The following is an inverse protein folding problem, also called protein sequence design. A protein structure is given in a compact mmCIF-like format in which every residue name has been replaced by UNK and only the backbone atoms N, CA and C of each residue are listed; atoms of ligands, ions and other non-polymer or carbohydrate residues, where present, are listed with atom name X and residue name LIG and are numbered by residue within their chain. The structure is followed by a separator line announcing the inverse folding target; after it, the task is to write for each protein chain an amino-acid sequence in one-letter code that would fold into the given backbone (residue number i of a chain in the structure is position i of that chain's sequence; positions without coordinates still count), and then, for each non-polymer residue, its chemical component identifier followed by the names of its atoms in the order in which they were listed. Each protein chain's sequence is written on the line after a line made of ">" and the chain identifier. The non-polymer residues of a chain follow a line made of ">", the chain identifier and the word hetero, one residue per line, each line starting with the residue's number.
data_IF_755904227469
#
_entry.id   IF_755904227469
#
_cell.length_a   1.000
_cell.length_b   1.000
_cell.length_c   1.000
_cell.angle_alpha   90.00
_cell.angle_beta   90.00
_cell.angle_gamma   90.00
#
_symmetry.space_group_name_H-M   'P 1'
#
loop_
_entity.id
_entity.type
_entity.pdbx_description
1 polymer ?
#
# COMPACT_ATOMS: atom_id res chain seq x y z
N UNK A 1 -32.36 6.08 -12.32
CA UNK A 1 -31.77 7.11 -10.94
C UNK A 1 -31.83 7.98 -11.00
N UNK A 2 -31.90 8.89 -10.60
CA UNK A 2 -31.02 10.26 -10.62
C UNK A 2 -30.82 11.13 -9.44
N UNK A 3 -29.57 10.98 -9.33
CA UNK A 3 -28.94 11.71 -8.34
C UNK A 3 -29.14 13.00 -7.59
N UNK A 4 -30.38 13.64 -7.51
CA UNK A 4 -31.20 14.51 -7.15
C UNK A 4 -30.21 15.49 -6.51
N UNK A 5 -28.75 15.81 -7.69
CA UNK A 5 -28.08 17.17 -6.58
C UNK A 5 -27.07 17.07 -5.95
N UNK A 6 -26.85 15.66 -5.25
CA UNK A 6 -25.82 15.78 -4.60
C UNK A 6 -24.81 15.91 -5.39
N UNK A 7 -23.93 16.33 -4.06
CA UNK A 7 -22.24 17.13 -5.04
C UNK A 7 -21.22 16.71 -3.65
N UNK A 8 -21.45 14.98 -3.94
CA UNK A 8 -20.41 14.58 -3.71
C UNK A 8 -18.72 14.12 -4.25
N UNK A 9 -17.71 14.12 -3.84
CA UNK A 9 -16.56 14.34 -4.21
C UNK A 9 -16.91 12.72 -4.82
N UNK A 10 -16.00 12.68 -6.30
CA UNK A 10 -15.72 11.32 -6.45
C UNK A 10 -14.39 10.88 -6.17
N UNK A 11 -14.67 9.90 -6.09
CA UNK A 11 -13.50 9.36 -5.38
C UNK A 11 -13.20 8.00 -6.60
N UNK A 12 -11.81 8.53 -6.57
CA UNK A 12 -11.21 7.47 -7.34
C UNK A 12 -9.95 6.99 -7.33
N UNK A 13 -9.99 5.58 -7.17
CA UNK A 13 -8.54 4.73 -6.79
C UNK A 13 -7.77 4.59 -8.19
N UNK A 14 -6.53 4.66 -7.95
CA UNK A 14 -5.93 4.13 -9.01
C UNK A 14 -4.46 3.33 -8.57
N UNK A 15 -4.43 1.82 -8.69
CA UNK A 15 -3.73 0.91 -8.44
C UNK A 15 -2.31 1.08 -8.91
N UNK A 16 -1.27 1.69 -8.20
CA UNK A 16 0.19 1.83 -8.56
C UNK A 16 0.77 0.58 -8.78
N UNK A 17 0.82 -0.45 -7.78
CA UNK A 17 1.45 -1.69 -8.26
C UNK A 17 1.45 -2.71 -7.23
N UNK A 18 1.98 -3.60 -6.74
CA UNK A 18 1.97 -5.05 -6.24
C UNK A 18 3.11 -5.43 -5.51
N UNK A 19 2.85 -5.77 -4.26
CA UNK A 19 4.55 -6.98 -3.59
C UNK A 19 4.17 -7.63 -2.98
N UNK A 20 4.64 -8.62 -2.78
CA UNK A 20 4.87 -9.95 -2.05
C UNK A 20 5.65 -9.92 -1.16
N UNK A 21 4.91 -10.14 -0.22
CA UNK A 21 5.78 -10.08 1.06
C UNK A 21 6.31 -11.45 1.25
N UNK A 22 7.82 -11.69 1.33
CA UNK A 22 8.74 -12.74 1.29
C UNK A 22 9.43 -12.89 2.67
N UNK A 23 9.43 -11.77 3.33
CA UNK A 23 10.31 -12.68 4.82
C UNK A 23 9.46 -10.86 5.91
N UNK A 24 9.16 -11.42 7.17
CA UNK A 24 8.85 -10.06 7.47
C UNK A 24 10.04 -9.91 9.07
N UNK A 25 10.03 -9.06 9.58
CA UNK A 25 11.57 -8.36 10.99
C UNK A 25 10.65 -7.92 11.45
N UNK A 26 10.58 -8.32 12.86
CA UNK A 26 10.18 -7.22 13.73
C UNK A 26 11.23 -6.86 14.61
N UNK A 27 10.79 -5.82 14.61
CA UNK A 27 11.92 -4.22 14.83
C UNK A 27 11.55 -3.95 16.56
N UNK A 28 10.71 -4.99 16.99
CA UNK A 28 10.72 -4.74 18.63
C UNK A 28 9.45 -3.37 18.63
N UNK A 29 9.69 -2.04 19.34
CA UNK A 29 8.71 -1.21 19.44
C UNK A 29 8.27 -0.36 18.39
N UNK A 30 9.18 -0.79 17.42
CA UNK A 30 8.47 -0.58 15.97
C UNK A 30 7.71 -0.77 15.46
N UNK A 31 7.31 -2.51 15.70
CA UNK A 31 6.74 -2.66 14.86
C UNK A 31 7.44 -3.69 13.71
N UNK A 32 6.59 -4.09 12.75
CA UNK A 32 7.30 -5.48 11.94
C UNK A 32 7.37 -4.81 10.57
N UNK A 33 8.31 -4.84 9.91
CA UNK A 33 8.75 -4.33 8.65
C UNK A 33 8.49 -5.57 7.67
N UNK A 34 7.61 -5.73 6.29
CA UNK A 34 7.29 -6.38 5.58
C UNK A 34 8.58 -6.21 4.53
N UNK A 35 9.24 -7.16 4.31
CA UNK A 35 10.59 -7.57 3.27
C UNK A 35 9.91 -8.31 2.16
N UNK A 36 9.54 -7.03 0.70
CA UNK A 36 8.94 -7.67 0.00
C UNK A 36 9.35 -7.16 -1.09
N UNK A 37 8.59 -8.06 -2.28
CA UNK A 37 9.44 -7.87 -3.91
C UNK A 37 8.21 -7.04 -4.58
N UNK A 38 8.19 -6.25 -5.42
CA UNK A 38 7.82 -5.96 -5.93
C UNK A 38 7.20 -6.89 -7.64
N UNK A 39 6.32 -6.88 -7.58
CA UNK A 39 5.75 -8.19 -8.34
C UNK A 39 4.93 -7.73 -9.95
N UNK A 40 4.24 -6.03 -9.45
CA UNK A 40 4.29 -5.42 -10.99
C UNK A 40 3.65 -3.90 -10.90
N UNK A 41 3.92 -3.50 -11.70
CA UNK A 41 4.31 -1.93 -11.73
C UNK A 41 5.03 -0.78 -10.63
N UNK A 42 4.68 0.37 -9.42
CA UNK A 42 5.60 0.32 -8.53
C UNK A 42 4.86 0.78 -7.20
N UNK A 43 5.84 0.77 -6.45
CA UNK A 43 5.63 1.04 -4.69
C UNK A 43 6.21 2.75 -4.66
N UNK A 44 4.97 3.48 -3.99
CA UNK A 44 5.54 4.95 -3.94
C UNK A 44 5.07 5.04 -2.21
N UNK A 45 6.21 5.79 -1.65
CA UNK A 45 6.04 6.12 -0.13
C UNK A 45 5.13 6.94 -0.06
N UNK A 46 3.91 8.00 -1.05
CA UNK A 46 2.59 8.42 -0.58
C UNK A 46 1.56 7.72 -0.74
N UNK A 47 1.76 6.55 -1.30
CA UNK A 47 0.78 5.88 -1.94
C UNK A 47 0.03 4.72 -0.41
N UNK A 48 -1.05 4.54 -0.19
CA UNK A 48 -1.90 3.81 0.44
C UNK A 48 -1.75 2.40 0.15
N UNK A 49 -1.99 1.32 1.17
CA UNK A 49 -1.48 0.05 0.82
C UNK A 49 -2.77 -0.62 1.69
N UNK A 50 -2.90 -1.78 0.97
CA UNK A 50 -4.08 -2.67 1.47
C UNK A 50 -3.17 -4.22 1.26
N UNK A 51 -3.32 -4.68 2.48
CA UNK A 51 -2.95 -6.27 2.29
C UNK A 51 -3.76 -7.19 2.33
N UNK A 52 -3.42 -8.24 1.37
CA UNK A 52 -4.48 -9.04 1.08
C UNK A 52 -3.85 -10.51 1.66
N UNK A 53 -4.27 -11.32 2.00
CA UNK A 53 -4.07 -12.59 2.39
C UNK A 53 -5.22 -13.88 1.81
N UNK A 54 -4.76 -13.98 0.37
CA UNK A 54 -5.85 -15.55 -0.45
C UNK A 54 -7.12 -14.58 -0.63
N UNK A 55 -6.89 -13.36 -1.31
CA UNK A 55 -7.96 -12.48 -1.99
C UNK A 55 -8.78 -11.96 -0.63
N UNK A 56 -8.17 -11.89 0.21
CA UNK A 56 -9.55 -11.62 1.77
C UNK A 56 -8.80 -9.78 1.63
N UNK A 57 -9.16 -9.19 2.39
CA UNK A 57 -8.29 -7.76 2.47
C UNK A 57 -8.00 -7.52 4.15
N UNK A 58 -7.03 -7.93 4.01
CA UNK A 58 -6.87 -7.55 6.04
C UNK A 58 -6.74 -6.42 6.78
N UNK A 59 -6.30 -5.36 6.10
CA UNK A 59 -5.92 -4.12 6.33
C UNK A 59 -5.77 -3.29 5.31
N UNK A 60 -6.21 -2.03 5.19
CA UNK A 60 -5.89 -0.57 4.17
C UNK A 60 -6.02 0.37 5.13
N UNK A 61 -4.67 1.20 4.70
CA UNK A 61 -4.25 2.07 5.65
C UNK A 61 -2.66 2.49 4.09
N UNK A 62 -1.86 3.55 5.50
CA UNK A 62 -0.93 4.31 4.65
C UNK A 62 0.26 3.81 5.16
N UNK A 63 1.26 3.68 4.60
CA UNK A 63 2.82 3.65 4.16
C UNK A 63 3.10 4.62 5.69
N UNK A 64 3.77 4.03 6.64
CA UNK A 64 4.30 4.72 7.22
C UNK A 64 6.40 4.90 7.04
N UNK A 65 6.46 3.65 6.01
CA UNK A 65 8.30 4.17 6.12
C UNK A 65 8.28 3.13 4.42
N UNK A 66 8.91 3.17 3.58
CA UNK A 66 9.41 2.72 2.61
C UNK A 66 10.62 2.84 2.34
N UNK A 67 11.26 1.55 2.58
CA UNK A 67 13.19 1.76 2.10
C UNK A 67 13.11 0.40 1.44
N UNK A 68 14.75 0.88 0.68
CA UNK A 68 15.04 -0.31 0.09
C UNK A 68 17.02 -0.25 0.33
N UNK A 69 17.33 -1.70 0.99
CA UNK A 69 17.94 -1.66 1.77
C UNK A 69 18.30 -1.01 2.44
N UNK A 70 19.23 -0.17 2.71
CA UNK A 70 18.63 0.54 4.19
C UNK A 70 18.73 2.36 4.19
N UNK A 71 18.09 2.15 3.02
CA UNK A 71 18.38 3.73 2.53
C UNK A 71 16.54 4.14 2.38
N UNK A 72 16.03 5.16 2.89
CA UNK A 72 14.59 5.18 2.59
C UNK A 72 14.30 5.28 1.08
N UNK A 73 13.58 5.46 0.57
CA UNK A 73 12.96 5.66 -0.81
C UNK A 73 11.88 5.83 -1.71
N UNK A 74 11.58 6.36 -2.32
CA UNK A 74 10.28 7.12 -2.57
C UNK A 74 9.75 6.49 -3.92
N UNK A 75 10.56 5.33 -4.43
CA UNK A 75 9.38 4.43 -4.91
C UNK A 75 10.35 3.56 -5.09
N UNK A 76 10.01 2.28 -5.76
CA UNK A 76 10.34 0.74 -5.83
C UNK A 76 9.29 0.54 -7.19
N UNK A 77 10.44 -0.13 -8.05
CA UNK A 77 9.82 -0.46 -9.07
C UNK A 77 9.75 -1.89 -9.31
N UNK A 78 8.87 -2.74 -10.04
CA UNK A 78 8.63 -4.05 -10.48
C UNK A 78 9.95 -4.93 -10.60
N UNK A 79 9.90 -5.88 -9.80
CA UNK A 79 11.63 -6.40 -9.66
C UNK A 79 12.23 -6.32 -8.40
N UNK A 80 12.55 -4.79 -7.62
CA UNK A 80 13.01 -4.58 -7.00
C UNK A 80 12.55 -5.09 -5.60
N UNK A 81 13.38 -5.36 -4.25
CA UNK A 81 12.96 -5.72 -3.14
C UNK A 81 12.84 -4.51 -2.45
N UNK A 82 12.08 -4.29 -1.63
CA UNK A 82 11.89 -2.93 -0.09
C UNK A 82 11.05 -3.74 0.93
N UNK A 83 11.52 -2.81 2.21
CA UNK A 83 10.84 -3.13 3.12
C UNK A 83 9.90 -2.33 3.14
N UNK A 84 8.82 -2.68 3.66
CA UNK A 84 7.69 -1.31 4.37
C UNK A 84 6.71 -1.30 5.11
N UNK A 85 6.40 -0.36 6.03
CA UNK A 85 5.66 -0.51 7.33
C UNK A 85 4.53 0.18 6.92
N UNK A 86 3.45 -0.26 7.94
CA UNK A 86 2.28 0.59 7.46
C UNK A 86 1.78 0.86 8.81
N UNK A 87 0.84 2.11 8.96
CA UNK A 87 0.44 2.44 9.92
C UNK A 87 -0.61 1.31 10.86
N UNK A 88 0.12 1.40 12.07
CA UNK A 88 -0.91 0.20 12.92
C UNK A 88 -1.35 -1.25 12.72
N UNK A 89 -0.32 -1.49 11.65
CA UNK A 89 -0.63 -3.42 11.01
C UNK A 89 1.27 -3.36 11.04
N UNK A 90 1.03 -5.11 12.08
CA UNK A 90 2.03 -5.78 11.49
C UNK A 90 1.96 -7.15 11.68
N UNK A 91 0.99 -7.37 11.18
CA UNK A 91 0.71 -8.96 11.22
C UNK A 91 0.95 -9.29 9.71
N UNK A 92 2.04 -9.18 9.52
CA UNK A 92 2.65 -9.60 7.89
C UNK A 92 2.66 -11.16 8.24
N UNK A 93 2.38 -11.52 7.18
CA UNK A 93 3.14 -13.12 6.72
C UNK A 93 3.12 -13.27 4.74
N UNK A 94 4.57 -14.33 5.56
CA UNK A 94 4.82 -14.68 4.23
C UNK A 94 3.96 -14.77 3.14
N UNK A 95 3.65 -14.35 1.71
CA UNK A 95 2.73 -14.97 0.57
C UNK A 95 1.94 -13.35 0.59
N UNK A 96 1.53 -12.67 1.65
CA UNK A 96 0.61 -11.87 1.10
C UNK A 96 1.05 -10.93 0.53
N UNK A 97 0.10 -10.13 -0.33
CA UNK A 97 0.12 -9.00 -1.35
C UNK A 97 -0.05 -7.75 -0.72
N UNK A 98 0.61 -7.16 -0.88
CA UNK A 98 0.47 -5.99 0.00
C UNK A 98 0.41 -4.64 -1.90
N UNK A 99 -0.98 -4.49 -2.01
CA UNK A 99 -1.12 -3.88 -3.02
C UNK A 99 -1.28 -2.15 -2.66
N UNK A 100 -0.35 -1.55 -3.81
CA UNK A 100 -0.55 -0.12 -3.28
C UNK A 100 -1.58 0.69 -4.00
N UNK A 101 -2.04 1.87 -3.96
CA UNK A 101 -3.07 2.45 -4.26
C UNK A 101 -2.77 4.17 -4.18
N UNK A 102 -3.37 4.93 -4.70
CA UNK A 102 -3.80 6.13 -4.64
C UNK A 102 -5.24 6.47 -4.51
N UNK A 103 -5.84 7.57 -4.16
CA UNK A 103 -6.81 7.89 -3.68
C UNK A 103 -7.04 9.39 -4.08
N UNK A 104 -8.01 9.42 -5.42
CA UNK A 104 -8.10 11.08 -5.55
C UNK A 104 -9.64 10.95 -5.31
N UNK A 105 -9.89 12.64 -4.79
CA UNK A 105 -10.71 12.83 -4.88
C UNK A 105 -11.07 13.93 -5.65
N UNK A 106 -11.93 13.79 -6.62
CA UNK A 106 -12.51 15.05 -7.49
C UNK A 106 -13.90 15.54 -7.43
N UNK A 107 -13.65 16.94 -7.09
CA UNK A 107 -14.97 17.71 -6.44
C UNK A 107 -15.98 17.75 -7.51
N UNK A 108 -17.02 17.30 -7.77
CA UNK A 108 -18.60 17.56 -8.88
C UNK A 108 -18.09 19.45 -9.21
N UNK A 109 -18.34 19.26 -10.17
CA UNK A 109 -18.79 21.38 -10.39
C UNK A 109 -19.76 21.17 -11.80
N UNK A 110 -20.51 22.52 -10.89
CA UNK A 110 -21.62 22.37 -11.62
C UNK A 110 -22.11 23.54 -12.85
#
# INVERSE_FOLDING_TARGET
>A
ELMQGLLEPIVRESILGHALVKQTFDRGKRGKVAGCIVTDGRITARGRARVKRRGDVLYEGSLTSLRRFQNEAAEVREGQECGLRLDNFGDFEQGDIVEIYEVEKIAQQL
#
